data_IF_937319619156
#
_entry.id   IF_937319619156
#
_cell.length_a   1.000
_cell.length_b   1.000
_cell.length_c   1.000
_cell.angle_alpha   90.00
_cell.angle_beta   90.00
_cell.angle_gamma   90.00
#
_symmetry.space_group_name_H-M   'P 1'
#
loop_
_entity.id
_entity.type
_entity.pdbx_description
1 polymer ?
#
# COMPACT_ATOMS: atom_id res chain seq x y z
N UNK A 1 39.77 28.57 97.25
CA UNK A 1 40.53 27.03 97.43
C UNK A 1 39.22 25.63 97.59
N UNK A 2 38.58 25.39 96.68
CA UNK A 2 39.60 24.25 95.78
C UNK A 2 38.12 23.96 94.66
N UNK A 3 38.38 24.45 93.64
CA UNK A 3 39.38 23.37 92.54
C UNK A 3 38.00 22.58 91.67
N UNK A 4 37.94 22.75 90.39
CA UNK A 4 37.15 22.27 89.57
C UNK A 4 37.79 21.01 88.86
N UNK A 5 37.11 19.90 88.74
CA UNK A 5 37.55 18.56 87.72
C UNK A 5 36.48 17.80 86.92
N UNK A 6 36.63 18.57 85.68
CA UNK A 6 36.02 17.89 84.32
C UNK A 6 36.07 16.64 84.40
N UNK A 7 34.78 16.11 84.19
CA UNK A 7 34.54 14.93 83.75
C UNK A 7 33.80 14.61 82.36
N UNK A 8 34.60 14.97 81.31
CA UNK A 8 34.44 14.73 79.11
C UNK A 8 34.19 13.34 79.29
N UNK A 9 33.25 12.98 79.83
CA UNK A 9 32.43 11.28 79.04
C UNK A 9 31.97 11.54 77.82
N UNK A 10 33.43 11.36 76.71
CA UNK A 10 32.96 10.55 75.41
C UNK A 10 32.93 9.32 75.47
N UNK A 11 31.79 8.42 75.65
CA UNK A 11 32.15 6.95 75.90
C UNK A 11 32.68 6.51 74.37
N UNK A 12 34.35 6.36 74.55
CA UNK A 12 34.75 5.69 73.61
C UNK A 12 34.25 3.99 73.77
N UNK A 13 34.04 3.06 73.13
CA UNK A 13 33.85 1.72 73.62
C UNK A 13 32.87 0.91 73.87
N UNK A 14 31.65 0.77 73.21
CA UNK A 14 30.99 -0.43 73.74
C UNK A 14 31.81 -1.53 73.23
N UNK A 15 31.50 -2.47 73.87
CA UNK A 15 32.13 -4.10 73.96
C UNK A 15 31.79 -4.22 72.27
N UNK A 16 32.86 -5.14 71.96
CA UNK A 16 32.78 -5.94 70.69
C UNK A 16 31.36 -6.33 70.62
N UNK A 17 30.73 -6.73 71.34
CA UNK A 17 29.77 -7.63 71.53
C UNK A 17 28.28 -6.80 70.85
N UNK A 18 28.73 -5.06 72.10
CA UNK A 18 27.82 -4.19 71.30
C UNK A 18 27.19 -4.10 70.06
N UNK A 19 28.25 -3.65 69.32
CA UNK A 19 28.85 -3.40 68.27
C UNK A 19 27.98 -4.68 67.40
N UNK A 20 28.44 -5.88 67.51
CA UNK A 20 27.95 -7.20 67.06
C UNK A 20 26.81 -7.49 66.93
N UNK A 21 25.62 -6.85 68.34
CA UNK A 21 24.22 -6.72 68.28
C UNK A 21 24.06 -5.62 67.45
N UNK A 22 24.48 -4.58 67.38
CA UNK A 22 24.07 -3.50 66.50
C UNK A 22 24.22 -3.92 65.09
N UNK A 23 24.90 -4.73 64.77
CA UNK A 23 25.31 -5.15 62.83
C UNK A 23 24.16 -6.03 62.87
N UNK A 24 23.85 -7.16 64.07
CA UNK A 24 22.68 -8.53 63.57
C UNK A 24 21.42 -7.68 63.47
N UNK A 25 21.24 -6.45 64.23
CA UNK A 25 20.06 -6.02 63.90
C UNK A 25 19.59 -5.38 62.76
N UNK A 26 21.06 -4.64 62.36
CA UNK A 26 20.79 -4.01 60.87
C UNK A 26 20.67 -4.98 59.94
N UNK A 27 21.69 -6.49 60.14
CA UNK A 27 21.38 -7.45 58.78
C UNK A 27 19.53 -7.95 59.03
N UNK A 28 19.39 -8.19 60.48
CA UNK A 28 18.00 -8.39 60.27
C UNK A 28 16.85 -7.68 59.91
N UNK A 29 17.27 -6.26 59.53
CA UNK A 29 16.38 -5.38 58.95
C UNK A 29 16.29 -5.41 57.66
N UNK A 30 17.65 -5.78 57.09
CA UNK A 30 17.82 -5.72 55.84
C UNK A 30 17.46 -7.00 55.17
N UNK A 31 17.25 -7.93 56.03
CA UNK A 31 17.11 -9.74 55.79
C UNK A 31 14.67 -8.93 55.14
N UNK A 32 14.48 -8.42 56.62
CA UNK A 32 12.88 -8.46 56.32
C UNK A 32 12.94 -7.66 54.79
N UNK A 33 13.36 -6.34 54.83
CA UNK A 33 13.43 -5.45 53.49
C UNK A 33 13.88 -6.16 52.17
N UNK A 34 14.54 -6.94 52.10
CA UNK A 34 15.05 -7.85 50.84
C UNK A 34 13.71 -9.09 50.73
N UNK A 35 12.99 -9.59 52.00
CA UNK A 35 12.16 -10.16 51.54
C UNK A 35 10.80 -9.87 51.15
N UNK A 36 10.33 -8.49 51.62
CA UNK A 36 9.36 -7.49 50.98
C UNK A 36 9.89 -7.07 49.68
N UNK A 37 11.15 -7.09 49.15
CA UNK A 37 11.36 -6.54 47.89
C UNK A 37 11.37 -7.79 46.92
N UNK A 38 11.81 -8.98 47.67
CA UNK A 38 11.69 -10.52 46.93
C UNK A 38 10.10 -11.12 46.27
N UNK A 39 9.42 -10.21 47.42
CA UNK A 39 7.65 -10.50 47.06
C UNK A 39 7.22 -9.75 46.16
N UNK A 40 7.31 -8.80 46.31
CA UNK A 40 6.60 -7.33 45.27
C UNK A 40 7.55 -7.41 43.90
N UNK A 41 8.72 -8.00 43.17
CA UNK A 41 9.25 -8.40 42.42
C UNK A 41 8.78 -9.88 42.35
N UNK A 42 8.30 -10.39 42.55
CA UNK A 42 7.71 -11.76 41.97
C UNK A 42 6.49 -11.36 41.80
N UNK A 43 5.15 -11.09 42.02
CA UNK A 43 4.53 -10.38 42.01
C UNK A 43 4.35 -9.26 40.72
N UNK A 44 5.19 -8.22 40.30
CA UNK A 44 5.58 -8.12 39.22
C UNK A 44 5.75 -8.98 38.64
N UNK A 45 6.47 -9.51 38.52
CA UNK A 45 7.02 -10.71 37.47
C UNK A 45 5.91 -11.58 36.88
N UNK A 46 5.11 -12.03 37.66
CA UNK A 46 3.87 -12.80 37.50
C UNK A 46 2.44 -11.97 36.52
N UNK A 47 2.69 -10.55 37.04
CA UNK A 47 1.74 -9.53 35.91
C UNK A 47 2.93 -9.58 34.66
N UNK A 48 3.88 -9.47 34.49
CA UNK A 48 4.22 -9.27 33.18
C UNK A 48 4.26 -10.98 32.42
N UNK A 49 4.37 -11.97 33.02
CA UNK A 49 4.10 -13.20 32.30
C UNK A 49 2.90 -13.17 31.92
N UNK A 50 1.78 -12.91 32.65
CA UNK A 50 -0.09 -12.36 32.34
C UNK A 50 0.26 -11.35 30.55
N UNK A 51 0.26 -10.12 31.12
CA UNK A 51 0.26 -9.28 29.79
C UNK A 51 1.07 -9.61 28.59
N UNK A 52 2.66 -10.50 28.61
CA UNK A 52 3.29 -10.86 27.47
C UNK A 52 2.51 -12.14 26.96
N UNK A 53 1.64 -12.67 27.80
CA UNK A 53 0.83 -14.04 26.81
C UNK A 53 -0.25 -13.52 26.41
N UNK A 54 -1.08 -12.55 26.85
CA UNK A 54 -2.19 -11.54 26.63
C UNK A 54 -2.10 -11.24 24.86
N UNK A 55 -0.11 -10.32 24.91
CA UNK A 55 0.00 -9.59 23.75
C UNK A 55 0.52 -10.47 22.34
N UNK A 56 1.03 -11.64 23.37
CA UNK A 56 1.26 -13.19 22.13
C UNK A 56 0.15 -13.29 21.56
N UNK A 57 -0.89 -13.53 22.07
CA UNK A 57 -2.39 -13.89 22.11
C UNK A 57 -2.82 -12.93 20.94
N UNK A 58 -2.93 -11.48 21.30
CA UNK A 58 -3.53 -10.56 20.42
C UNK A 58 -2.65 -10.45 19.09
N UNK A 59 -0.94 -10.67 19.08
CA UNK A 59 -0.48 -9.93 17.88
C UNK A 59 -0.26 -11.50 17.20
N UNK A 60 -1.18 -12.73 17.70
CA UNK A 60 -1.41 -13.67 16.79
C UNK A 60 -2.52 -13.93 15.89
N UNK A 61 -3.76 -13.36 16.48
CA UNK A 61 -4.71 -12.41 16.14
C UNK A 61 -4.61 -11.84 15.03
N UNK A 62 -3.87 -10.91 15.31
CA UNK A 62 -3.71 -9.80 14.33
C UNK A 62 -2.88 -10.01 12.93
N UNK A 63 -1.91 -11.36 13.52
CA UNK A 63 -1.28 -11.53 12.00
C UNK A 63 -2.09 -12.42 10.97
N UNK A 64 -2.88 -13.06 12.10
CA UNK A 64 -4.18 -14.21 11.20
C UNK A 64 -5.23 -13.05 10.08
N UNK A 65 -5.50 -12.06 10.90
CA UNK A 65 -6.11 -10.98 10.10
C UNK A 65 -5.47 -10.15 8.60
N UNK A 66 -4.62 -9.66 9.67
CA UNK A 66 -3.65 -9.12 8.21
C UNK A 66 -3.06 -10.18 6.94
N UNK A 67 -3.51 -11.44 7.38
CA UNK A 67 -3.24 -12.20 6.11
C UNK A 67 -4.74 -12.19 5.51
N UNK A 68 -5.60 -12.86 5.95
CA UNK A 68 -7.11 -12.85 5.35
C UNK A 68 -7.52 -11.39 4.59
N UNK A 69 -6.95 -9.88 5.15
CA UNK A 69 -7.20 -9.00 4.51
C UNK A 69 -6.60 -8.88 3.19
N UNK A 70 -5.50 -8.92 3.53
CA UNK A 70 -4.07 -9.21 2.55
C UNK A 70 -4.26 -10.01 0.72
N UNK A 71 -5.24 -11.18 1.80
CA UNK A 71 -5.70 -12.43 0.69
C UNK A 71 -6.86 -11.45 -0.18
N UNK A 72 -8.18 -11.18 0.83
CA UNK A 72 -9.38 -10.54 0.02
C UNK A 72 -9.03 -9.00 -0.82
N UNK A 73 -8.01 -8.51 -0.22
CA UNK A 73 -7.10 -7.41 -1.30
C UNK A 73 -6.45 -7.79 -2.26
N UNK A 74 -6.19 -8.95 -3.04
CA UNK A 74 -5.34 -9.43 -4.01
C UNK A 74 -6.69 -9.91 -5.02
N UNK A 75 -7.68 -11.00 -3.94
CA UNK A 75 -8.75 -11.03 -4.94
C UNK A 75 -9.45 -10.00 -5.39
N UNK A 76 -10.25 -8.92 -4.62
CA UNK A 76 -10.54 -7.39 -5.43
C UNK A 76 -9.89 -6.89 -6.81
N UNK A 77 -8.46 -7.05 -5.99
CA UNK A 77 -7.89 -6.13 -6.98
C UNK A 77 -8.14 -6.84 -8.10
N UNK A 78 -7.14 -8.34 -8.29
CA UNK A 78 -8.09 -8.97 -9.34
C UNK A 78 -9.15 -9.12 -10.15
N UNK A 79 -10.41 -9.07 -9.31
CA UNK A 79 -11.38 -8.82 -10.32
C UNK A 79 -11.90 -7.47 -10.73
N UNK A 80 -11.20 -6.26 -9.92
CA UNK A 80 -11.49 -5.06 -10.54
C UNK A 80 -10.59 -4.64 -12.04
N UNK A 81 -9.57 -5.94 -11.63
CA UNK A 81 -8.61 -6.15 -13.19
C UNK A 81 -9.37 -6.29 -14.49
N UNK A 82 -10.14 -7.55 -14.05
CA UNK A 82 -10.99 -8.50 -15.13
C UNK A 82 -12.11 -7.69 -15.41
N UNK A 83 -12.61 -6.93 -14.83
CA UNK A 83 -13.88 -6.22 -15.13
C UNK A 83 -13.42 -5.02 -15.75
N UNK A 84 -12.14 -4.19 -15.61
CA UNK A 84 -11.71 -3.03 -16.23
C UNK A 84 -11.57 -3.35 -18.48
N UNK A 85 -10.68 -4.42 -18.27
CA UNK A 85 -10.53 -5.50 -19.05
C UNK A 85 -11.78 -5.24 -19.72
N UNK A 86 -12.98 -6.29 -19.52
CA UNK A 86 -14.14 -6.29 -20.02
C UNK A 86 -14.87 -5.24 -20.82
N UNK A 87 -14.21 -4.18 -19.85
CA UNK A 87 -15.26 -2.76 -19.92
C UNK A 87 -14.12 -2.26 -21.38
N UNK A 88 -13.27 -2.50 -21.26
CA UNK A 88 -12.05 -1.74 -22.26
C UNK A 88 -12.18 -2.87 -23.50
N UNK A 89 -12.82 -3.37 -23.69
CA UNK A 89 -12.27 -5.09 -24.85
C UNK A 89 -12.63 -4.42 -26.07
N UNK A 90 -13.67 -4.05 -26.52
CA UNK A 90 -14.40 -3.27 -27.85
C UNK A 90 -13.93 -1.89 -28.07
N UNK A 91 -13.08 -0.96 -26.74
CA UNK A 91 -12.53 0.46 -26.96
C UNK A 91 -11.38 0.16 -27.78
N UNK A 92 -11.49 1.27 -28.36
CA UNK A 92 -10.11 1.70 -29.71
C UNK A 92 -9.80 2.92 -29.09
N UNK A 93 -8.67 3.55 -28.91
CA UNK A 93 -7.97 5.06 -28.65
C UNK A 93 -7.60 5.57 -30.04
N UNK A 94 -8.26 6.65 -30.74
CA UNK A 94 -7.66 7.44 -31.98
C UNK A 94 -7.10 8.64 -31.49
N UNK A 95 -5.57 8.79 -31.73
CA UNK A 95 -4.73 9.66 -31.59
C UNK A 95 -4.28 10.85 -32.58
N UNK A 96 -3.86 11.92 -32.69
CA UNK A 96 -4.04 12.68 -33.86
C UNK A 96 -4.81 12.78 -34.74
N UNK A 97 -5.94 13.05 -34.15
CA UNK A 97 -6.97 13.73 -35.11
C UNK A 97 -7.70 14.98 -34.15
N UNK A 98 -7.79 15.99 -35.02
CA UNK A 98 -8.42 17.48 -33.68
C UNK A 98 -9.53 16.86 -33.54
N UNK A 99 -10.36 17.37 -32.61
CA UNK A 99 -11.37 17.09 -32.28
C UNK A 99 -12.05 18.49 -31.61
N UNK A 100 -12.76 19.42 -32.33
CA UNK A 100 -13.55 20.24 -32.26
C UNK A 100 -14.86 20.24 -31.24
N UNK A 101 -15.09 19.14 -30.72
CA UNK A 101 -16.26 18.98 -30.37
C UNK A 101 -16.30 18.29 -29.47
N UNK A 102 -17.63 18.56 -28.13
CA UNK A 102 -17.36 17.38 -26.93
C UNK A 102 -18.92 16.70 -27.02
N UNK A 103 -19.49 17.21 -28.06
CA UNK A 103 -21.43 16.51 -28.36
C UNK A 103 -20.52 15.29 -28.96
N UNK A 104 -21.65 14.08 -27.89
CA UNK A 104 -21.18 12.78 -28.59
C UNK A 104 -21.06 12.16 -29.84
N UNK A 105 -22.90 13.04 -30.07
CA UNK A 105 -23.37 12.62 -31.73
C UNK A 105 -22.87 13.55 -32.64
N UNK A 106 -21.97 14.45 -32.72
CA UNK A 106 -21.31 14.86 -34.12
C UNK A 106 -20.29 14.41 -33.82
N UNK A 107 -19.56 13.45 -32.38
CA UNK A 107 -18.27 13.28 -32.71
C UNK A 107 -18.11 11.84 -33.19
N UNK A 108 -19.22 10.89 -32.64
CA UNK A 108 -19.53 10.06 -32.93
C UNK A 108 -19.66 10.07 -34.94
N UNK A 109 -20.40 10.73 -35.52
CA UNK A 109 -20.70 10.92 -36.77
C UNK A 109 -19.41 11.17 -37.71
N UNK A 110 -18.60 11.95 -37.08
CA UNK A 110 -17.04 12.68 -37.33
C UNK A 110 -15.86 11.66 -37.80
N UNK A 111 -16.03 10.80 -36.51
CA UNK A 111 -15.40 9.50 -36.46
C UNK A 111 -15.93 8.09 -37.22
N UNK A 112 -17.06 7.47 -37.34
CA UNK A 112 -17.52 7.25 -38.16
C UNK A 112 -17.10 7.54 -39.74
N UNK A 113 -17.46 8.63 -40.20
CA UNK A 113 -17.14 9.05 -41.31
C UNK A 113 -15.40 9.04 -41.84
N UNK A 114 -14.56 9.55 -40.57
CA UNK A 114 -12.83 9.01 -40.71
C UNK A 114 -12.67 7.81 -41.06
N UNK A 115 -13.29 6.88 -40.45
CA UNK A 115 -13.44 4.87 -40.24
C UNK A 115 -13.50 4.69 -41.33
N UNK A 116 -14.71 5.32 -42.70
CA UNK A 116 -15.22 4.71 -43.72
C UNK A 116 -14.21 5.10 -45.08
N UNK A 117 -13.81 6.55 -44.30
CA UNK A 117 -13.09 7.34 -45.87
C UNK A 117 -11.44 6.57 -45.78
N UNK A 118 -11.19 6.48 -44.51
CA UNK A 118 -9.74 6.14 -44.33
C UNK A 118 -9.14 5.10 -44.72
N UNK A 119 -10.23 4.33 -43.61
CA UNK A 119 -9.88 2.54 -43.73
C UNK A 119 -10.66 2.00 -44.66
N UNK A 120 -11.76 2.19 -45.30
CA UNK A 120 -12.66 1.76 -46.08
C UNK A 120 -13.47 0.56 -45.76
N UNK A 121 -13.89 0.81 -44.38
CA UNK A 121 -14.68 -0.16 -43.28
C UNK A 121 -15.73 0.95 -43.23
N UNK A 122 -17.45 0.50 -42.72
CA UNK A 122 -18.20 0.45 -42.22
C UNK A 122 -17.76 -0.09 -40.46
N UNK A 123 -18.27 0.72 -39.83
CA UNK A 123 -18.51 -0.48 -38.44
C UNK A 123 -19.48 0.61 -37.26
N UNK A 124 -20.08 -0.78 -36.11
CA UNK A 124 -20.99 0.35 -35.31
C UNK A 124 -20.20 0.89 -33.83
N UNK A 125 -20.76 1.96 -33.71
CA UNK A 125 -19.79 2.68 -32.46
C UNK A 125 -20.72 2.75 -32.24
N UNK A 126 -20.60 2.44 -30.42
CA UNK A 126 -21.85 2.44 -29.45
C UNK A 126 -21.72 4.39 -29.25
N UNK A 127 -20.70 4.49 -28.88
CA UNK A 127 -20.10 5.48 -27.99
C UNK A 127 -19.02 6.18 -28.64
N UNK A 128 -18.90 7.49 -28.49
CA UNK A 128 -17.47 8.45 -28.62
C UNK A 128 -17.08 9.71 -27.47
N UNK A 129 -15.99 9.50 -27.52
CA UNK A 129 -15.73 10.50 -26.06
C UNK A 129 -14.53 10.88 -26.43
N UNK A 130 -14.21 12.51 -26.18
CA UNK A 130 -13.06 13.46 -26.19
C UNK A 130 -12.28 13.18 -24.80
N UNK A 131 -10.80 12.57 -25.17
CA UNK A 131 -10.58 12.42 -24.23
C UNK A 131 -8.85 13.72 -24.13
N UNK A 132 -8.92 14.58 -25.39
CA UNK A 132 -8.26 15.44 -25.38
C UNK A 132 -8.03 16.28 -26.47
N UNK A 133 -7.72 16.99 -27.12
CA UNK A 133 -7.34 17.82 -28.22
C UNK A 133 -7.32 17.07 -29.09
N UNK A 134 -6.62 16.40 -29.46
CA UNK A 134 -6.32 15.01 -30.46
C UNK A 134 -6.04 13.47 -30.31
N UNK A 135 -7.22 13.37 -29.56
CA UNK A 135 -7.35 12.14 -28.67
C UNK A 135 -8.83 11.49 -28.30
N UNK A 136 -9.49 11.00 -28.94
CA UNK A 136 -10.68 10.31 -28.46
C UNK A 136 -10.58 8.97 -28.31
N UNK A 137 -11.78 8.22 -27.33
CA UNK A 137 -11.86 6.60 -27.32
C UNK A 137 -13.35 6.67 -27.86
N UNK A 138 -13.19 5.61 -28.54
CA UNK A 138 -14.50 5.13 -29.37
C UNK A 138 -14.90 3.59 -28.59
N UNK A 139 -16.32 3.52 -28.08
CA UNK A 139 -16.57 1.82 -27.65
C UNK A 139 -17.46 1.46 -29.03
N UNK A 140 -16.98 0.27 -29.16
CA UNK A 140 -17.32 -0.49 -30.63
C UNK A 140 -18.67 -1.11 -29.75
N UNK A 141 -19.70 -1.15 -30.14
CA UNK A 141 -20.47 -2.50 -30.21
C UNK A 141 -19.78 -4.03 -30.31
N UNK A 142 -18.92 -4.22 -30.34
CA UNK A 142 -18.63 -5.93 -29.89
C UNK A 142 -17.21 -6.16 -31.06
N UNK A 143 -16.57 -6.98 -30.49
CA UNK A 143 -14.82 -7.35 -30.43
C UNK A 143 -14.47 -7.31 -32.02
N UNK A 144 -15.52 -7.77 -33.08
CA UNK A 144 -15.24 -7.71 -34.35
C UNK A 144 -15.08 -6.77 -35.33
N UNK A 145 -15.83 -5.34 -34.97
CA UNK A 145 -15.80 -3.88 -34.92
C UNK A 145 -14.97 -3.52 -34.59
N UNK A 146 -14.01 -3.92 -33.47
CA UNK A 146 -12.89 -3.70 -32.91
C UNK A 146 -11.87 -4.10 -34.09
N UNK A 147 -11.81 -5.69 -34.07
CA UNK A 147 -10.87 -6.33 -35.22
C UNK A 147 -10.81 -5.50 -36.69
N UNK A 148 -11.90 -5.52 -37.09
CA UNK A 148 -12.07 -4.76 -38.48
C UNK A 148 -11.33 -3.36 -38.38
N UNK A 149 -11.00 -2.88 -37.48
CA UNK A 149 -10.43 -1.14 -37.38
C UNK A 149 -9.04 -1.88 -37.09
N UNK A 150 -8.29 -2.48 -36.10
CA UNK A 150 -7.15 -2.83 -35.63
C UNK A 150 -6.30 -3.85 -36.93
N UNK A 151 -7.19 -4.49 -37.86
CA UNK A 151 -6.72 -5.02 -39.07
C UNK A 151 -6.58 -3.83 -40.10
N UNK A 152 -7.18 -3.21 -40.75
CA UNK A 152 -7.37 -2.19 -41.31
C UNK A 152 -6.34 -0.79 -40.74
N UNK A 153 -6.01 -0.74 -39.78
CA UNK A 153 -5.27 0.63 -39.52
C UNK A 153 -3.68 0.61 -39.93
N UNK A 154 -3.62 -0.39 -40.51
CA UNK A 154 -1.98 0.37 -41.96
C UNK A 154 -2.44 0.95 -42.79
N UNK A 155 -3.32 1.65 -43.28
CA UNK A 155 -3.67 2.62 -44.34
C UNK A 155 -3.83 3.78 -43.71
N UNK A 156 -3.70 4.15 -42.53
CA UNK A 156 -3.40 5.50 -41.64
C UNK A 156 -2.31 5.87 -41.50
N UNK A 157 -0.99 4.83 -42.45
CA UNK A 157 -0.17 5.57 -42.80
C UNK A 157 0.31 6.24 -44.00
N UNK A 158 -0.84 5.91 -44.79
CA UNK A 158 -1.28 6.63 -46.14
C UNK A 158 -0.95 7.88 -46.04
N UNK A 159 -2.21 8.92 -44.66
CA UNK A 159 -2.29 9.99 -44.77
C UNK A 159 -1.23 10.82 -44.40
N UNK A 160 -1.00 11.71 -45.58
CA UNK A 160 0.27 12.44 -45.81
C UNK A 160 0.26 13.58 -44.47
N UNK A 161 -1.00 14.22 -44.21
CA UNK A 161 -1.65 15.43 -43.46
C UNK A 161 -1.12 15.68 -42.25
N UNK A 162 -1.83 14.39 -41.53
CA UNK A 162 -1.42 14.57 -39.94
C UNK A 162 -1.01 12.79 -39.69
N UNK A 163 -0.12 12.56 -38.62
CA UNK A 163 -0.08 11.25 -38.42
C UNK A 163 -1.05 10.59 -37.28
N UNK A 164 -1.85 10.49 -37.55
CA UNK A 164 -3.13 9.45 -37.21
C UNK A 164 -3.06 7.97 -36.54
N UNK A 165 -3.19 7.95 -35.27
CA UNK A 165 -2.94 6.40 -34.47
C UNK A 165 -3.95 5.69 -34.18
N UNK A 166 -3.94 4.30 -34.36
CA UNK A 166 -5.19 3.82 -33.84
C UNK A 166 -4.86 2.63 -32.68
N UNK A 167 -4.65 2.50 -31.43
CA UNK A 167 -4.58 1.72 -30.33
C UNK A 167 -5.77 1.13 -29.71
N UNK A 168 -5.05 0.00 -29.25
CA UNK A 168 -6.53 -0.78 -27.85
C UNK A 168 -6.56 0.10 -26.65
N UNK A 169 -7.81 -0.03 -26.40
CA UNK A 169 -7.38 0.86 -25.01
C UNK A 169 -7.28 -0.11 -23.78
N UNK A 170 -6.24 -0.18 -23.67
CA UNK A 170 -5.49 -1.02 -22.61
C UNK A 170 -5.49 -0.49 -21.05
N UNK A 171 -5.41 -1.22 -20.12
CA UNK A 171 -5.48 -1.45 -18.63
C UNK A 171 -4.19 -0.76 -18.17
N UNK A 172 -3.82 -0.10 -17.41
CA UNK A 172 -2.96 -0.11 -16.83
C UNK A 172 -1.78 -1.11 -16.82
N UNK A 173 -1.92 -1.92 -16.32
CA UNK A 173 -1.01 -3.07 -16.00
C UNK A 173 -0.80 -3.68 -17.36
N UNK A 174 -1.68 -3.75 -18.39
CA UNK A 174 -1.34 -4.27 -19.74
C UNK A 174 -0.27 -3.11 -20.37
N UNK A 175 -0.51 -1.98 -20.42
CA UNK A 175 0.20 -0.54 -20.70
C UNK A 175 1.42 -0.63 -20.09
N UNK A 176 1.87 -1.30 -19.33
CA UNK A 176 3.07 -1.40 -18.25
C UNK A 176 3.98 -2.45 -18.74
N UNK A 177 3.06 -3.93 -18.88
CA UNK A 177 3.68 -4.84 -19.41
C UNK A 177 4.26 -4.60 -20.74
N UNK A 178 3.73 -3.68 -21.60
CA UNK A 178 4.28 -3.24 -23.29
C UNK A 178 4.95 -1.80 -22.99
N UNK A 179 5.30 -1.52 -22.10
CA UNK A 179 6.08 -0.69 -21.77
C UNK A 179 7.85 -0.95 -21.36
N UNK A 180 7.25 -2.33 -20.66
CA UNK A 180 8.49 -3.07 -19.73
C UNK A 180 9.20 -3.84 -21.44
N UNK A 181 8.13 -4.45 -22.24
CA UNK A 181 8.91 -5.66 -23.27
C UNK A 181 9.51 -4.12 -24.66
N UNK A 182 8.70 -3.33 -24.66
CA UNK A 182 9.75 -2.23 -25.06
C UNK A 182 11.14 -2.10 -25.08
N UNK A 183 11.03 -1.92 -23.74
CA UNK A 183 12.36 -1.38 -23.36
C UNK A 183 13.34 -2.26 -23.57
N UNK A 184 13.12 -3.82 -23.13
CA UNK A 184 13.76 -5.11 -23.64
C UNK A 184 14.40 -5.18 -24.73
N UNK A 185 13.22 -5.02 -25.60
CA UNK A 185 13.61 -4.50 -27.10
C UNK A 185 14.39 -3.90 -27.74
N UNK A 186 14.69 -2.63 -26.65
CA UNK A 186 15.68 -2.02 -27.28
C UNK A 186 17.31 -1.82 -26.95
N UNK A 187 17.20 -3.04 -25.78
CA UNK A 187 18.84 -3.21 -25.03
C UNK A 187 19.38 -4.20 -26.13
N UNK A 188 18.77 -5.05 -26.63
CA UNK A 188 19.12 -6.17 -27.87
C UNK A 188 19.58 -5.49 -29.19
#
# INVERSE_FOLDING_TARGET
MEKLESDDTHPEGGSKIDQLIIMMSLLTDDIKEIKRNQKESKETIEKLITENRELRKENAELKKENKEIKEGLREITKNIEVMEKHRRINNVVISGLTIDTYEQARLKGKINNFIKHHLGIEVKIRNAHKLGEKTCLIELENQEEKRKIMEKKYKLKEIKEHKVYINEDTTIKERDIQKTIRMKSKLE
#
